data_IF_854510694330
#
_entry.id   IF_854510694330
#
_cell.length_a   1.000
_cell.length_b   1.000
_cell.length_c   1.000
_cell.angle_alpha   90.00
_cell.angle_beta   90.00
_cell.angle_gamma   90.00
#
_symmetry.space_group_name_H-M   'P 1'
#
loop_
_entity.id
_entity.type
_entity.pdbx_description
1 polymer ?
#
# COMPACT_ATOMS: atom_id res chain seq x y z
N UNK A 1 -22.72 -0.21 12.39
CA UNK A 1 -21.69 -1.00 12.05
C UNK A 1 -21.94 -1.80 10.94
N UNK A 2 -23.40 -2.11 10.54
CA UNK A 2 -23.78 -2.89 9.15
C UNK A 2 -24.08 -1.81 8.01
N UNK A 3 -24.28 -0.24 8.36
CA UNK A 3 -23.89 0.12 6.84
C UNK A 3 -22.95 0.07 6.30
N UNK A 4 -21.06 0.43 7.16
CA UNK A 4 -19.75 0.03 6.74
C UNK A 4 -19.99 -0.97 5.73
N UNK A 5 -20.50 -2.00 6.10
CA UNK A 5 -20.30 -3.40 5.74
C UNK A 5 -21.23 -3.46 4.11
N UNK A 6 -22.54 -2.92 4.22
CA UNK A 6 -23.13 -2.92 3.21
C UNK A 6 -22.39 -1.46 2.08
N UNK A 7 -21.92 -0.39 2.83
CA UNK A 7 -21.38 0.03 1.58
C UNK A 7 -19.80 -0.56 0.95
N UNK A 8 -19.08 -1.33 1.86
CA UNK A 8 -17.92 -2.07 1.20
C UNK A 8 -18.35 -2.97 0.47
N UNK A 9 -19.12 -3.86 0.60
CA UNK A 9 -20.30 -4.68 -0.44
C UNK A 9 -20.29 -4.04 -1.58
N UNK A 10 -21.37 -3.21 -1.65
CA UNK A 10 -21.10 -2.30 -2.48
C UNK A 10 -20.08 -1.74 -3.96
N UNK A 11 -19.42 -1.48 -3.53
CA UNK A 11 -18.09 -0.82 -3.35
C UNK A 11 -17.34 -2.22 -4.84
N UNK A 12 -17.46 -3.42 -3.73
CA UNK A 12 -16.47 -4.82 -4.31
C UNK A 12 -17.53 -4.93 -5.77
N UNK A 13 -18.78 -5.16 -5.46
CA UNK A 13 -19.88 -5.10 -6.62
C UNK A 13 -19.14 -4.16 -7.75
N UNK A 14 -18.91 -3.29 -7.53
CA UNK A 14 -18.74 -2.10 -8.51
C UNK A 14 -17.54 -2.12 -9.21
N UNK A 15 -16.37 -3.11 -8.17
CA UNK A 15 -15.65 -3.32 -8.94
C UNK A 15 -15.41 -3.99 -9.66
N UNK A 16 -15.63 -5.53 -9.38
CA UNK A 16 -16.09 -6.57 -9.80
C UNK A 16 -16.84 -6.28 -11.75
N UNK A 17 -17.85 -5.90 -11.51
CA UNK A 17 -18.08 -5.29 -12.60
C UNK A 17 -17.75 -4.56 -13.54
N UNK A 18 -16.72 -3.53 -12.76
CA UNK A 18 -16.05 -2.90 -13.76
C UNK A 18 -14.79 -3.53 -14.46
N UNK A 19 -13.92 -4.61 -13.81
CA UNK A 19 -12.86 -5.32 -14.38
C UNK A 19 -13.74 -6.52 -15.18
N UNK A 20 -15.04 -7.07 -15.10
CA UNK A 20 -15.40 -7.81 -15.97
C UNK A 20 -15.65 -7.02 -16.97
N UNK A 21 -15.67 -5.69 -17.65
CA UNK A 21 -16.55 -5.07 -18.48
C UNK A 21 -14.80 -4.80 -19.26
N UNK A 22 -13.28 -4.60 -18.64
CA UNK A 22 -12.54 -3.91 -19.07
C UNK A 22 -12.00 -5.52 -19.79
N UNK A 23 -12.10 -6.36 -19.35
CA UNK A 23 -12.02 -8.21 -19.82
C UNK A 23 -12.66 -8.51 -20.74
N UNK A 24 -13.86 -7.88 -21.36
CA UNK A 24 -14.74 -7.92 -22.14
C UNK A 24 -14.17 -7.51 -23.31
N UNK A 25 -13.63 -6.27 -23.16
CA UNK A 25 -13.02 -5.20 -24.30
C UNK A 25 -12.02 -5.77 -24.58
N UNK A 26 -11.31 -6.11 -23.78
CA UNK A 26 -9.76 -6.94 -24.03
C UNK A 26 -9.93 -8.07 -24.86
N UNK A 27 -10.97 -8.83 -24.42
CA UNK A 27 -11.23 -9.94 -25.60
C UNK A 27 -11.81 -9.57 -26.83
N UNK A 28 -12.99 -8.44 -27.00
CA UNK A 28 -13.35 -8.01 -27.93
C UNK A 28 -12.07 -7.30 -28.90
N UNK A 29 -11.44 -6.46 -28.60
CA UNK A 29 -10.07 -6.02 -29.09
C UNK A 29 -8.92 -7.18 -30.15
N UNK A 30 -8.49 -8.35 -29.16
CA UNK A 30 -8.23 -9.36 -29.37
C UNK A 30 -8.89 -10.07 -30.81
N UNK A 31 -10.11 -10.36 -30.65
CA UNK A 31 -10.80 -10.52 -31.72
C UNK A 31 -11.04 -9.83 -32.66
N UNK A 32 -10.53 -8.70 -32.89
CA UNK A 32 -10.65 -7.63 -33.99
C UNK A 32 -8.87 -7.85 -34.79
N UNK A 33 -7.99 -7.83 -33.37
CA UNK A 33 -6.36 -8.19 -34.07
C UNK A 33 -6.35 -9.15 -34.98
N UNK A 34 -7.17 -10.00 -34.17
CA UNK A 34 -6.71 -11.25 -35.03
C UNK A 34 -7.83 -11.57 -36.63
N UNK A 35 -8.82 -10.84 -36.97
CA UNK A 35 -9.24 -10.53 -37.93
C UNK A 35 -8.65 -9.61 -38.88
N UNK A 36 -7.71 -8.80 -38.06
CA UNK A 36 -6.62 -7.69 -38.81
C UNK A 36 -5.41 -8.75 -39.50
N UNK A 37 -5.16 -9.84 -39.01
CA UNK A 37 -3.97 -10.65 -39.42
C UNK A 37 -4.48 -11.65 -40.21
N UNK A 38 -5.74 -11.87 -40.16
CA UNK A 38 -6.26 -12.77 -40.99
C UNK A 38 -6.43 -12.37 -42.41
N UNK A 39 -6.58 -11.25 -42.17
CA UNK A 39 -6.68 -10.12 -43.97
C UNK A 39 -5.26 -9.73 -44.11
N UNK A 40 -4.63 -9.60 -43.07
CA UNK A 40 -3.04 -9.58 -44.17
C UNK A 40 -2.06 -10.61 -44.51
N UNK A 41 -2.55 -11.99 -43.78
CA UNK A 41 -2.48 -13.26 -44.56
C UNK A 41 -2.56 -13.39 -45.72
N UNK A 42 -4.35 -12.95 -45.85
CA UNK A 42 -4.84 -13.33 -47.21
C UNK A 42 -4.33 -12.29 -48.34
N UNK A 43 -3.98 -11.22 -47.77
CA UNK A 43 -3.20 -10.17 -48.74
C UNK A 43 -1.85 -10.74 -49.26
N UNK A 44 -1.23 -11.43 -48.31
CA UNK A 44 0.39 -11.83 -48.50
C UNK A 44 0.22 -12.96 -48.84
N UNK A 45 -0.45 -13.70 -49.33
CA UNK A 45 -1.11 -15.37 -49.82
C UNK A 45 -1.18 -14.89 -51.38
N UNK A 46 -2.00 -13.74 -51.72
CA UNK A 46 -2.91 -13.30 -53.13
C UNK A 46 -1.42 -13.06 -54.04
N UNK A 47 -0.81 -11.74 -53.16
CA UNK A 47 0.53 -11.01 -53.96
C UNK A 47 1.99 -12.23 -54.37
N UNK A 48 1.84 -13.35 -53.11
CA UNK A 48 3.12 -14.52 -53.33
C UNK A 48 2.28 -14.46 -54.90
N UNK A 49 1.34 -15.15 -55.01
CA UNK A 49 0.44 -16.37 -56.02
C UNK A 49 0.28 -15.46 -57.22
N UNK A 50 0.56 -14.05 -57.15
CA UNK A 50 0.24 -12.98 -58.54
C UNK A 50 1.80 -12.85 -58.96
N UNK A 51 2.96 -12.83 -58.18
CA UNK A 51 4.18 -12.32 -58.65
C UNK A 51 4.76 -13.83 -59.25
N UNK A 52 4.26 -14.88 -58.41
CA UNK A 52 4.69 -16.36 -59.11
C UNK A 52 4.05 -16.97 -60.87
N UNK A 53 3.13 -16.47 -61.16
CA UNK A 53 2.70 -16.45 -61.76
C UNK A 53 3.17 -15.79 -63.33
N UNK A 54 3.61 -14.22 -63.27
CA UNK A 54 3.92 -13.52 -64.26
C UNK A 54 5.51 -13.05 -64.44
N UNK A 55 6.09 -14.42 -63.87
CA UNK A 55 7.32 -14.56 -64.17
C UNK A 55 7.51 -15.92 -65.35
N UNK A 56 6.82 -16.73 -64.16
CA UNK A 56 6.45 -18.28 -65.50
C UNK A 56 6.28 -17.90 -66.96
N UNK A 57 5.28 -17.14 -66.87
CA UNK A 57 4.70 -16.61 -68.31
C UNK A 57 5.89 -15.96 -69.05
N UNK A 58 6.72 -15.03 -68.16
CA UNK A 58 8.01 -13.92 -69.11
C UNK A 58 9.01 -15.06 -69.65
N UNK A 59 9.47 -15.92 -68.63
CA UNK A 59 10.14 -17.03 -69.26
C UNK A 59 9.65 -17.35 -70.48
N UNK A 60 8.99 -18.58 -70.15
CA UNK A 60 7.92 -18.93 -71.84
C UNK A 60 8.09 -18.32 -72.61
N UNK A 61 8.11 -17.12 -72.42
CA UNK A 61 7.40 -15.92 -73.77
C UNK A 61 9.20 -15.84 -74.16
N UNK A 62 10.18 -15.70 -73.31
CA UNK A 62 11.46 -15.56 -73.76
C UNK A 62 11.88 -16.82 -74.20
N UNK A 63 11.80 -17.71 -73.87
CA UNK A 63 12.36 -19.20 -74.32
C UNK A 63 11.70 -19.23 -76.07
N UNK A 64 10.16 -18.75 -76.03
CA UNK A 64 9.69 -18.87 -77.35
C UNK A 64 10.47 -17.97 -78.45
N UNK A 65 10.44 -17.00 -78.07
CA UNK A 65 11.91 -15.70 -78.74
C UNK A 65 13.09 -16.29 -79.18
N UNK A 66 13.96 -16.97 -78.24
CA UNK A 66 14.98 -17.29 -78.29
C UNK A 66 15.12 -18.71 -79.15
N UNK A 67 13.90 -19.28 -78.96
CA UNK A 67 13.87 -20.82 -79.74
C UNK A 67 13.53 -19.95 -81.60
N UNK A 68 12.68 -18.92 -81.32
CA UNK A 68 12.07 -18.87 -82.98
C UNK A 68 13.46 -17.28 -83.97
N UNK A 69 14.11 -17.06 -82.94
CA UNK A 69 15.68 -16.63 -83.71
C UNK A 69 16.63 -17.97 -83.74
N UNK A 70 17.10 -19.00 -83.44
CA UNK A 70 17.18 -19.51 -83.49
C UNK A 70 16.80 -20.39 -84.98
N UNK A 71 15.74 -21.00 -84.91
CA UNK A 71 15.03 -21.28 -86.63
C UNK A 71 15.61 -20.20 -87.34
N UNK A 72 14.81 -18.93 -87.52
CA UNK A 72 15.87 -17.94 -88.14
C UNK A 72 17.30 -17.80 -88.69
N UNK A 73 18.28 -18.21 -87.54
CA UNK A 73 19.44 -18.36 -87.87
C UNK A 73 19.75 -19.49 -89.14
N UNK A 74 19.32 -20.15 -88.41
CA UNK A 74 19.53 -21.71 -89.45
C UNK A 74 19.05 -21.32 -90.73
N UNK A 75 17.97 -20.79 -90.86
CA UNK A 75 17.07 -20.35 -92.17
C UNK A 75 17.67 -19.64 -93.35
N UNK A 76 18.78 -18.54 -92.74
CA UNK A 76 19.95 -18.19 -93.49
C UNK A 76 21.10 -18.71 -93.83
N UNK A 77 21.03 -19.55 -93.31
CA UNK A 77 22.57 -20.86 -94.13
C UNK A 77 22.33 -21.32 -94.82
N UNK A 78 21.49 -21.67 -95.97
CA UNK A 78 20.58 -22.44 -97.09
C UNK A 78 21.25 -21.35 -98.54
N UNK A 79 21.52 -20.04 -98.49
CA UNK A 79 21.81 -19.53 -99.82
C UNK A 79 23.20 -19.32 -99.66
N UNK A 80 23.97 -19.81 -100.74
CA UNK A 80 25.38 -19.10 -101.10
C UNK A 80 25.17 -17.56 -101.96
N UNK A 81 24.84 -16.82 -101.22
CA UNK A 81 25.11 -15.25 -102.42
C UNK A 81 27.18 -15.11 -102.49
N UNK A 82 27.51 -14.72 -104.07
CA UNK A 82 28.57 -14.53 -104.74
C UNK A 82 29.08 -13.55 -104.10
N UNK A 83 30.56 -13.73 -103.48
CA UNK A 83 31.16 -12.46 -103.00
C UNK A 83 31.60 -11.67 -104.05
N UNK A 84 30.74 -10.16 -104.04
CA UNK A 84 31.55 -9.28 -104.83
C UNK A 84 32.81 -8.34 -103.90
N UNK A 85 33.90 -8.50 -104.02
CA UNK A 85 34.45 -8.05 -102.99
C UNK A 85 34.51 -6.16 -103.30
N UNK A 86 34.06 -5.67 -102.61
CA UNK A 86 33.83 -4.06 -102.87
C UNK A 86 34.46 -3.27 -101.41
N UNK A 87 35.70 -2.95 -102.05
CA UNK A 87 36.88 -2.67 -101.33
C UNK A 87 36.48 -1.42 -99.75
N UNK A 88 35.76 -1.39 -98.93
CA UNK A 88 35.67 -0.52 -97.98
C UNK A 88 36.45 0.43 -97.70
N UNK A 89 36.47 1.51 -97.69
CA UNK A 89 37.93 2.43 -97.08
C UNK A 89 37.85 2.48 -95.69
N UNK A 90 39.21 2.10 -95.60
CA UNK A 90 39.88 1.43 -94.03
C UNK A 90 39.29 2.80 -92.82
N UNK A 91 39.27 4.07 -93.04
CA UNK A 91 38.77 4.90 -92.14
C UNK A 91 37.06 4.54 -91.54
N UNK A 92 36.58 4.08 -92.59
CA UNK A 92 35.19 3.24 -92.14
C UNK A 92 35.45 2.44 -90.72
N UNK A 93 36.35 1.55 -91.06
CA UNK A 93 36.07 0.17 -90.00
C UNK A 93 35.97 0.98 -88.88
N UNK A 94 37.70 2.01 -88.45
CA UNK A 94 37.75 2.64 -87.65
C UNK A 94 36.53 3.37 -86.73
N UNK A 95 36.00 4.01 -87.21
CA UNK A 95 34.82 4.73 -86.54
C UNK A 95 34.05 3.92 -86.12
N UNK A 96 33.46 2.35 -87.31
CA UNK A 96 32.75 1.46 -86.33
C UNK A 96 33.06 0.74 -85.14
N UNK A 97 34.64 0.71 -85.25
CA UNK A 97 34.76 0.07 -84.01
C UNK A 97 35.04 0.57 -82.97
N UNK A 98 35.05 2.36 -83.04
CA UNK A 98 35.30 3.31 -81.78
C UNK A 98 33.37 2.78 -81.79
N UNK A 99 32.75 3.01 -82.32
CA UNK A 99 31.26 3.31 -82.20
C UNK A 99 30.77 2.30 -81.49
N UNK A 100 31.22 0.72 -81.85
CA UNK A 100 30.74 -0.21 -81.36
C UNK A 100 31.44 -0.22 -79.75
N UNK A 101 32.57 0.27 -79.36
CA UNK A 101 33.14 -0.17 -78.26
C UNK A 101 32.43 0.69 -77.00
N UNK A 102 32.08 2.38 -77.67
CA UNK A 102 31.43 3.16 -76.88
C UNK A 102 30.11 2.52 -76.70
N UNK A 103 29.03 1.68 -77.36
CA UNK A 103 28.43 0.99 -77.37
C UNK A 103 28.56 0.09 -76.37
N UNK A 104 29.47 -0.67 -76.14
CA UNK A 104 29.64 -1.82 -75.50
C UNK A 104 29.73 -1.18 -74.23
N UNK A 105 31.23 -0.10 -73.73
CA UNK A 105 31.11 0.73 -72.72
C UNK A 105 29.85 1.41 -71.88
N UNK A 106 29.37 1.53 -73.09
CA UNK A 106 27.35 2.04 -72.52
C UNK A 106 26.52 1.12 -71.99
N UNK A 107 26.42 -0.12 -72.58
CA UNK A 107 26.09 -1.39 -71.86
C UNK A 107 26.55 -1.92 -70.47
N UNK A 108 27.97 -2.09 -70.82
CA UNK A 108 28.65 -2.18 -68.88
C UNK A 108 28.17 -1.10 -67.79
N UNK A 109 28.25 0.45 -68.30
CA UNK A 109 28.12 1.46 -67.41
C UNK A 109 26.20 1.18 -66.85
N UNK A 110 25.68 1.51 -67.76
CA UNK A 110 23.79 1.36 -67.58
C UNK A 110 23.98 -0.05 -66.50
N UNK A 111 24.67 -1.43 -67.13
CA UNK A 111 24.21 -3.07 -65.83
C UNK A 111 24.98 -2.36 -64.98
N UNK A 112 25.93 -1.67 -64.71
CA UNK A 112 26.66 -1.74 -63.24
C UNK A 112 25.90 -0.76 -62.37
N UNK A 113 24.85 0.66 -63.32
CA UNK A 113 24.15 1.23 -62.60
C UNK A 113 22.91 0.79 -62.09
N UNK A 114 22.20 -0.55 -62.98
CA UNK A 114 21.44 -1.39 -62.42
C UNK A 114 21.83 -2.33 -61.36
N UNK A 115 22.63 -2.91 -61.27
CA UNK A 115 23.14 -3.79 -60.17
C UNK A 115 23.28 -3.00 -59.11
N UNK A 116 24.31 -1.90 -58.74
CA UNK A 116 24.35 -1.03 -57.94
C UNK A 116 22.54 -0.50 -57.11
N UNK A 117 21.62 -0.45 -57.95
CA UNK A 117 20.47 -0.02 -57.52
C UNK A 117 19.62 -1.42 -56.81
N UNK A 118 19.75 -2.62 -57.52
CA UNK A 118 19.58 -3.78 -57.07
C UNK A 118 19.89 -4.10 -55.69
N UNK A 119 21.59 -3.80 -55.47
CA UNK A 119 22.30 -3.80 -54.17
C UNK A 119 21.77 -2.67 -53.36
N UNK A 120 20.94 -1.55 -53.41
CA UNK A 120 20.89 -0.60 -52.45
C UNK A 120 19.15 -0.70 -52.17
N UNK A 121 18.80 -1.29 -52.94
CA UNK A 121 16.83 -2.07 -53.09
C UNK A 121 17.39 -2.75 -51.57
N UNK A 122 18.16 -3.77 -51.55
CA UNK A 122 18.49 -4.58 -50.97
C UNK A 122 18.74 -3.92 -49.48
N UNK A 123 19.32 -3.58 -50.01
CA UNK A 123 20.15 -2.90 -48.39
C UNK A 123 19.60 -2.35 -47.26
N UNK A 124 18.66 -1.33 -48.59
CA UNK A 124 17.34 -0.67 -47.62
C UNK A 124 16.32 -1.57 -47.15
N UNK A 125 16.17 -2.61 -47.36
CA UNK A 125 15.19 -3.70 -47.69
C UNK A 125 15.52 -3.89 -46.03
N UNK A 126 16.69 -5.24 -46.38
CA UNK A 126 17.45 -5.11 -44.66
C UNK A 126 17.21 -4.01 -43.62
N UNK A 127 17.72 -3.18 -44.07
CA UNK A 127 17.73 -1.77 -42.89
C UNK A 127 16.32 -1.75 -42.61
N UNK A 128 15.47 -1.66 -43.02
CA UNK A 128 13.55 -1.35 -42.95
C UNK A 128 13.16 -2.83 -42.24
N UNK A 129 13.46 -3.94 -42.21
CA UNK A 129 13.44 -5.24 -41.71
C UNK A 129 14.11 -4.92 -40.24
N UNK A 130 15.55 -5.02 -40.58
CA UNK A 130 16.13 -4.64 -38.95
C UNK A 130 15.56 -3.57 -38.10
N UNK A 131 14.89 -2.55 -38.75
CA UNK A 131 14.75 -1.00 -37.71
C UNK A 131 12.95 -2.17 -37.35
N UNK A 132 12.74 -2.71 -38.16
CA UNK A 132 11.02 -3.70 -37.41
C UNK A 132 11.38 -4.07 -36.24
N UNK A 133 12.30 -5.40 -36.76
CA UNK A 133 12.95 -5.52 -35.13
C UNK A 133 13.35 -5.29 -34.48
N UNK A 134 13.78 -4.12 -34.19
CA UNK A 134 14.49 -3.14 -33.22
C UNK A 134 13.41 -2.62 -32.25
N UNK A 135 12.08 -2.39 -33.26
CA UNK A 135 10.85 -1.91 -32.67
C UNK A 135 10.30 -3.03 -32.01
N UNK A 136 10.02 -4.23 -32.46
CA UNK A 136 9.33 -5.70 -31.67
C UNK A 136 10.81 -5.44 -30.71
N UNK A 137 11.82 -5.54 -30.43
CA UNK A 137 12.41 -5.65 -29.47
C UNK A 137 12.07 -4.39 -28.49
N UNK A 138 12.23 -3.59 -28.97
CA UNK A 138 11.70 -1.94 -27.95
C UNK A 138 10.19 -2.58 -27.34
N UNK A 139 9.38 -2.29 -27.79
CA UNK A 139 8.36 -2.65 -27.43
C UNK A 139 7.73 -3.89 -26.19
N UNK A 140 8.81 -4.84 -26.90
CA UNK A 140 8.66 -6.13 -25.45
C UNK A 140 9.47 -5.56 -24.38
N UNK A 141 10.68 -4.97 -24.42
CA UNK A 141 11.00 -4.67 -23.13
C UNK A 141 10.38 -3.07 -22.68
N UNK A 142 10.12 -2.45 -22.82
CA UNK A 142 8.29 -1.67 -22.48
C UNK A 142 7.43 -2.78 -21.42
N UNK A 143 7.30 -3.64 -22.43
CA UNK A 143 5.79 -4.66 -21.67
C UNK A 143 6.59 -5.36 -20.86
N UNK A 144 7.88 -5.44 -20.49
CA UNK A 144 8.60 -6.21 -19.56
C UNK A 144 8.61 -5.73 -18.49
N UNK A 145 8.93 -3.98 -18.50
CA UNK A 145 9.23 -3.52 -17.65
C UNK A 145 7.93 -2.97 -16.94
N UNK A 146 6.60 -2.76 -17.50
CA UNK A 146 5.76 -2.21 -17.07
C UNK A 146 5.10 -3.26 -16.63
N UNK A 147 5.12 -4.49 -16.98
CA UNK A 147 4.57 -5.98 -15.97
C UNK A 147 5.01 -6.43 -14.73
N UNK A 148 6.48 -6.01 -14.57
CA UNK A 148 7.63 -6.24 -13.77
C UNK A 148 6.94 -4.86 -12.40
N UNK A 149 6.65 -3.69 -12.99
CA UNK A 149 6.15 -2.66 -12.13
C UNK A 149 4.64 -2.73 -11.36
N UNK A 150 4.07 -3.56 -12.33
CA UNK A 150 2.83 -4.19 -11.88
C UNK A 150 2.91 -5.08 -10.74
N UNK A 151 3.48 -6.09 -11.35
CA UNK A 151 3.90 -7.11 -9.96
C UNK A 151 4.50 -6.56 -9.06
N UNK A 152 5.49 -5.95 -8.66
CA UNK A 152 6.33 -5.14 -7.91
C UNK A 152 4.85 -4.77 -7.01
N UNK A 153 4.03 -3.51 -7.30
CA UNK A 153 3.12 -3.09 -6.98
C UNK A 153 2.20 -3.84 -6.45
N UNK A 154 1.46 -4.61 -6.85
CA UNK A 154 0.88 -5.58 -6.35
C UNK A 154 1.13 -6.27 -5.30
N UNK A 155 2.66 -6.80 -5.40
CA UNK A 155 3.32 -6.96 -3.98
C UNK A 155 3.58 -6.49 -2.40
N UNK A 156 3.73 -5.03 -3.08
CA UNK A 156 3.86 -3.70 -2.49
C UNK A 156 2.37 -3.48 -1.79
N UNK A 157 1.37 -3.73 -2.24
CA UNK A 157 0.39 -3.61 -1.80
C UNK A 157 -0.31 -4.82 -0.92
N UNK A 158 -0.08 -6.37 -1.12
CA UNK A 158 0.11 -7.42 -0.42
C UNK A 158 0.42 -6.91 0.91
N UNK A 159 1.69 -6.73 0.83
CA UNK A 159 2.58 -6.36 1.86
C UNK A 159 2.31 -5.65 3.07
N UNK A 160 1.53 -4.14 1.86
CA UNK A 160 0.64 -3.42 3.00
C UNK A 160 -0.91 -4.07 3.84
N UNK A 161 -1.67 -4.86 3.12
CA UNK A 161 -2.33 -5.47 3.62
C UNK A 161 -2.85 -6.37 4.68
N UNK A 162 -0.74 -7.08 4.75
CA UNK A 162 -0.88 -8.26 5.53
C UNK A 162 -0.56 -7.36 6.76
N UNK A 163 0.68 -6.39 7.05
CA UNK A 163 0.60 -5.46 8.28
C UNK A 163 -0.86 -4.57 8.45
N UNK A 164 -1.70 -3.92 7.69
CA UNK A 164 -2.88 -4.07 7.87
C UNK A 164 -3.39 -4.74 8.71
N UNK A 165 -3.46 -5.98 8.61
CA UNK A 165 -4.22 -7.10 9.14
C UNK A 165 -3.46 -7.69 10.41
N UNK A 166 -2.22 -7.83 10.74
CA UNK A 166 -1.84 -7.69 11.67
C UNK A 166 -1.69 -6.88 12.69
N UNK A 167 -1.83 -5.51 12.09
CA UNK A 167 -2.21 -4.41 13.00
C UNK A 167 -3.67 -4.47 13.99
N UNK A 168 -5.04 -4.92 13.47
CA UNK A 168 -5.95 -5.36 13.51
C UNK A 168 -5.86 -6.47 14.30
N UNK A 169 -5.25 -7.30 14.57
CA UNK A 169 -5.03 -8.56 15.23
C UNK A 169 -4.83 -8.12 16.89
N UNK A 170 -3.69 -7.42 16.66
CA UNK A 170 -2.72 -6.61 17.63
C UNK A 170 -3.79 -5.65 18.34
N UNK A 171 -3.88 -4.79 17.27
CA UNK A 171 -5.29 -4.17 18.60
C UNK A 171 -6.54 -4.86 19.15
N UNK A 172 -7.36 -5.93 18.54
CA UNK A 172 -8.22 -6.36 18.77
C UNK A 172 -7.70 -7.43 20.68
N UNK A 173 -6.64 -8.09 20.47
CA UNK A 173 -5.79 -8.46 21.65
C UNK A 173 -5.65 -7.38 23.03
N UNK A 174 -5.38 -6.01 22.23
CA UNK A 174 -5.99 -4.93 23.14
C UNK A 174 -7.49 -4.87 23.84
N UNK A 175 -7.91 -4.65 22.70
CA UNK A 175 -9.55 -4.28 23.17
C UNK A 175 -9.60 -5.76 23.87
N UNK A 176 -10.10 -6.84 23.80
CA UNK A 176 -9.91 -7.73 24.99
C UNK A 176 -9.37 -8.05 25.97
N UNK A 177 -8.14 -7.43 26.54
CA UNK A 177 -7.35 -7.61 27.17
C UNK A 177 -7.47 -5.95 28.55
N UNK A 178 -8.46 -5.32 27.61
CA UNK A 178 -9.02 -4.07 28.33
C UNK A 178 -10.49 -4.37 28.88
N UNK A 179 -11.23 -5.38 28.20
CA UNK A 179 -12.67 -5.61 28.59
C UNK A 179 -12.21 -6.67 30.03
N UNK A 180 -11.71 -7.52 29.66
CA UNK A 180 -11.31 -8.21 30.80
C UNK A 180 -11.35 -7.30 32.06
N UNK A 181 -10.49 -6.12 31.93
CA UNK A 181 -9.93 -5.44 32.88
C UNK A 181 -11.53 -4.98 33.75
N UNK A 182 -12.19 -4.44 32.88
CA UNK A 182 -13.86 -3.73 33.12
C UNK A 182 -14.60 -4.59 33.61
N UNK A 183 -14.55 -6.12 33.04
CA UNK A 183 -15.52 -6.79 33.99
C UNK A 183 -15.22 -7.27 35.12
N UNK A 184 -13.86 -7.05 35.52
CA UNK A 184 -13.09 -7.23 36.88
C UNK A 184 -13.68 -6.18 37.60
N UNK A 185 -12.93 -4.61 37.54
CA UNK A 185 -13.25 -3.78 37.88
C UNK A 185 -14.91 -3.64 38.39
N UNK A 186 -15.83 -3.71 37.23
CA UNK A 186 -17.49 -3.77 37.29
C UNK A 186 -17.46 -4.75 38.90
N UNK A 187 -16.99 -5.97 38.72
CA UNK A 187 -17.10 -7.00 39.43
C UNK A 187 -16.65 -6.36 41.16
N UNK A 188 -15.45 -5.89 41.46
CA UNK A 188 -15.19 -5.36 42.75
C UNK A 188 -16.01 -4.21 42.88
N UNK A 189 -16.59 -3.09 42.36
CA UNK A 189 -17.38 -2.54 42.55
C UNK A 189 -18.22 -3.30 43.37
N UNK A 190 -19.29 -4.04 42.43
CA UNK A 190 -20.33 -4.67 43.12
C UNK A 190 -20.30 -5.77 44.84
N UNK A 191 -19.04 -6.11 44.51
CA UNK A 191 -18.33 -6.93 46.17
C UNK A 191 -18.28 -4.94 46.98
N UNK A 192 -17.46 -4.26 46.40
CA UNK A 192 -17.71 -2.83 47.40
C UNK A 192 -18.90 -2.62 48.20
N UNK A 193 -20.35 -2.69 47.18
CA UNK A 193 -21.50 -2.12 47.36
C UNK A 193 -22.20 -2.78 48.39
N UNK A 194 -21.75 -4.75 48.55
CA UNK A 194 -21.87 -5.37 49.38
C UNK A 194 -21.66 -5.06 50.53
N UNK A 195 -20.27 -4.61 51.12
CA UNK A 195 -19.09 -4.66 51.70
C UNK A 195 -19.92 -3.23 52.54
N UNK A 196 -20.21 -2.02 52.00
CA UNK A 196 -20.84 -0.55 52.20
C UNK A 196 -21.93 -1.09 53.36
N UNK A 197 -23.27 -1.78 52.35
CA UNK A 197 -24.08 -2.35 53.07
C UNK A 197 -24.20 -3.17 54.47
N UNK A 198 -23.04 -4.05 54.05
CA UNK A 198 -22.37 -4.66 55.44
C UNK A 198 -21.88 -3.73 56.77
N UNK A 199 -21.35 -2.88 56.31
CA UNK A 199 -20.66 -2.32 57.30
C UNK A 199 -21.96 -0.75 57.85
N UNK A 200 -22.68 -0.58 57.27
CA UNK A 200 -23.76 0.36 57.32
C UNK A 200 -24.86 -0.72 58.54
N UNK A 201 -24.78 -1.86 58.02
CA UNK A 201 -25.73 -2.82 59.32
C UNK A 201 -24.85 -3.21 60.61
N UNK A 202 -23.38 -3.01 60.73
CA UNK A 202 -22.78 -3.57 61.45
C UNK A 202 -22.56 -2.20 62.71
N UNK A 203 -22.46 -0.97 61.80
CA UNK A 203 -22.41 0.35 62.84
C UNK A 203 -23.72 0.45 63.00
N UNK A 204 -24.76 0.53 63.16
CA UNK A 204 -26.55 0.51 63.45
C UNK A 204 -26.23 -0.76 64.91
N UNK A 205 -25.23 -1.87 64.77
CA UNK A 205 -25.49 -2.74 65.66
C UNK A 205 -24.66 -2.18 66.80
N UNK A 206 -23.29 -1.88 66.37
CA UNK A 206 -22.46 -1.04 67.32
C UNK A 206 -23.47 0.40 67.89
N UNK A 207 -23.86 1.59 67.11
CA UNK A 207 -24.69 2.23 68.18
C UNK A 207 -25.52 1.72 68.92
N UNK A 208 -26.39 0.58 68.86
CA UNK A 208 -27.35 -0.09 70.05
C UNK A 208 -26.43 -0.71 71.09
N UNK A 209 -25.04 -1.42 70.74
CA UNK A 209 -24.31 -1.95 71.99
C UNK A 209 -24.08 -0.70 72.82
N UNK A 210 -23.61 0.67 72.19
CA UNK A 210 -22.91 2.06 72.82
C UNK A 210 -24.05 2.31 73.81
N UNK A 211 -25.28 2.43 73.05
CA UNK A 211 -25.95 2.72 73.61
C UNK A 211 -26.51 1.83 75.08
N UNK A 212 -26.46 0.52 75.09
CA UNK A 212 -26.87 -0.64 76.31
C UNK A 212 -25.31 0.08 76.91
N UNK A 213 -24.20 -0.02 76.23
CA UNK A 213 -23.17 0.18 77.49
C UNK A 213 -23.20 1.57 78.23
N UNK A 214 -23.67 2.46 77.86
CA UNK A 214 -23.73 3.52 78.23
C UNK A 214 -25.03 3.60 79.30
N UNK A 215 -26.03 2.69 79.52
CA UNK A 215 -26.57 2.40 80.27
C UNK A 215 -26.00 1.53 81.37
N UNK A 216 -25.06 0.43 80.89
CA UNK A 216 -24.70 0.11 82.46
C UNK A 216 -23.18 0.77 82.80
N UNK A 217 -22.71 1.75 82.12
CA UNK A 217 -21.58 2.59 82.53
C UNK A 217 -22.80 3.71 83.69
N UNK A 218 -23.72 4.14 82.83
CA UNK A 218 -24.31 5.15 84.44
C UNK A 218 -24.78 4.45 85.41
N UNK A 219 -24.53 2.28 85.51
CA UNK A 219 -25.27 1.95 86.87
C UNK A 219 -23.76 2.18 87.55
N UNK A 220 -23.05 1.58 86.61
CA UNK A 220 -20.92 1.62 87.32
C UNK A 220 -21.06 2.61 88.11
N UNK A 221 -21.54 3.96 87.11
CA UNK A 221 -20.80 5.49 87.80
C UNK A 221 -21.42 5.84 88.92
N UNK A 222 -22.38 4.98 89.26
CA UNK A 222 -23.24 5.67 89.99
C UNK A 222 -23.25 4.36 91.20
N UNK A 223 -22.51 3.27 90.84
CA UNK A 223 -21.46 2.31 92.00
C UNK A 223 -20.14 3.23 92.49
N UNK A 224 -19.74 3.64 91.28
CA UNK A 224 -18.52 3.74 91.78
C UNK A 224 -18.03 5.22 92.02
N UNK A 225 -19.14 6.22 92.03
CA UNK A 225 -19.16 7.17 93.08
C UNK A 225 -19.09 6.74 94.36
N UNK A 226 -19.34 5.43 94.82
CA UNK A 226 -19.52 5.03 96.17
C UNK A 226 -18.20 4.20 96.83
N UNK A 227 -17.29 4.07 95.62
CA UNK A 227 -15.87 3.41 95.67
C UNK A 227 -15.00 4.12 94.60
N UNK A 228 -13.84 4.80 94.76
CA UNK A 228 -13.07 5.61 94.05
C UNK A 228 -11.64 4.83 93.45
N UNK A 229 -10.93 4.40 94.47
CA UNK A 229 -9.60 4.07 94.73
C UNK A 229 -8.58 4.27 93.42
N UNK A 230 -8.50 3.25 92.50
CA UNK A 230 -7.01 2.53 92.28
C UNK A 230 -6.17 3.42 90.97
N UNK A 231 -6.01 3.65 89.95
CA UNK A 231 -5.37 3.45 88.63
C UNK A 231 -5.07 4.56 87.77
N UNK A 232 -3.44 5.11 87.56
CA UNK A 232 -3.36 5.90 86.12
C UNK A 232 -1.75 6.13 86.13
N UNK A 233 -0.83 5.14 85.43
CA UNK A 233 0.53 5.40 85.16
C UNK A 233 0.82 4.45 83.77
N UNK A 234 0.68 4.82 82.84
CA UNK A 234 1.85 4.82 81.57
C UNK A 234 1.05 5.17 79.96
N UNK A 235 1.62 5.76 79.29
CA UNK A 235 1.79 5.56 77.66
C UNK A 235 2.38 6.87 76.89
N UNK A 236 3.95 6.82 76.68
CA UNK A 236 4.03 7.51 75.52
C UNK A 236 5.29 7.53 74.82
N UNK A 237 5.90 8.23 73.54
CA UNK A 237 6.98 8.17 72.81
C UNK A 237 7.51 7.31 71.46
N UNK A 238 7.00 7.94 70.57
CA UNK A 238 7.99 7.89 69.31
C UNK A 238 7.46 8.33 68.17
N UNK A 239 8.78 8.45 66.97
CA UNK A 239 8.56 9.19 65.83
C UNK A 239 9.84 8.80 64.93
N UNK A 240 9.19 8.89 63.37
CA UNK A 240 10.23 9.48 62.10
C UNK A 240 11.67 9.44 62.03
N UNK A 241 12.53 8.78 60.79
CA UNK A 241 13.38 9.79 60.05
C UNK A 241 13.16 9.28 58.68
N UNK A 242 14.29 9.85 57.92
CA UNK A 242 15.12 9.76 56.60
C UNK A 242 14.58 9.74 55.29
N UNK A 243 15.74 10.73 54.24
CA UNK A 243 15.98 10.32 53.06
C UNK A 243 17.24 11.26 52.53
N UNK A 244 17.70 11.15 51.11
CA UNK A 244 18.16 12.27 50.44
C UNK A 244 18.97 11.68 48.91
N UNK A 245 19.59 13.00 48.13
CA UNK A 245 20.86 12.95 47.41
C UNK A 245 20.81 12.19 45.68
N UNK A 246 21.09 12.87 44.60
CA UNK A 246 21.43 12.53 43.20
C UNK A 246 21.92 13.54 41.83
N UNK A 247 22.88 13.23 41.05
CA UNK A 247 23.57 14.24 39.63
C UNK A 247 24.27 13.73 38.75
N UNK A 248 24.13 14.77 37.51
CA UNK A 248 25.52 14.55 36.52
C UNK A 248 25.43 14.72 35.17
N UNK A 249 26.20 14.78 34.28
CA UNK A 249 26.00 15.79 32.55
C UNK A 249 27.46 15.40 31.62
N UNK A 250 27.88 15.86 30.54
CA UNK A 250 27.25 15.78 28.87
C UNK A 250 28.16 15.59 27.63
N UNK A 251 28.41 15.75 26.68
CA UNK A 251 29.23 15.77 24.85
C UNK A 251 28.53 16.27 23.61
N UNK A 252 29.42 16.46 22.68
CA UNK A 252 29.19 16.98 21.13
C UNK A 252 30.12 16.68 20.39
N UNK A 253 30.11 16.60 18.38
CA UNK A 253 31.11 16.73 17.27
C UNK A 253 30.19 17.40 16.12
N UNK A 254 30.67 17.18 14.32
CA UNK A 254 31.93 16.79 13.66
C UNK A 254 32.00 17.55 12.42
N UNK A 255 32.29 16.69 10.68
CA UNK A 255 33.37 17.52 9.72
C UNK A 255 32.96 17.09 7.70
N UNK A 256 33.09 16.66 6.95
CA UNK A 256 34.01 17.81 6.03
C UNK A 256 34.22 16.71 4.37
N UNK A 257 33.81 17.76 2.99
CA UNK A 257 34.01 16.88 1.16
C UNK A 257 34.83 17.67 0.40
N UNK A 258 35.24 17.07 -1.01
CA UNK A 258 35.43 18.06 -2.29
C UNK A 258 35.66 17.07 -3.98
N UNK A 259 35.65 18.04 -4.81
CA UNK A 259 36.15 16.99 -6.35
C UNK A 259 36.18 17.80 -7.70
N UNK A 260 36.95 17.77 -8.45
CA UNK A 260 37.09 18.34 -10.39
C UNK A 260 37.52 17.93 -11.87
N UNK A 261 38.03 18.29 -13.08
CA UNK A 261 37.74 17.84 -14.01
C UNK A 261 39.19 18.34 -15.63
N UNK A 262 39.49 18.88 -16.98
CA UNK A 262 38.26 18.78 -18.10
C UNK A 262 39.89 18.82 -19.49
N UNK A 263 39.87 18.53 -20.85
CA UNK A 263 39.53 18.31 -22.27
C UNK A 263 40.48 18.37 -23.49
N UNK A 264 40.01 17.98 -24.78
CA UNK A 264 40.04 18.73 -26.13
C UNK A 264 41.06 18.59 -27.58
N UNK A 265 41.03 18.40 -28.76
CA UNK A 265 41.73 18.01 -30.09
C UNK A 265 40.97 17.84 -31.56
N UNK A 266 41.73 18.43 -32.90
CA UNK A 266 41.12 18.48 -34.53
C UNK A 266 41.96 18.55 -35.68
N UNK A 267 41.35 17.59 -36.76
CA UNK A 267 41.57 18.18 -38.27
C UNK A 267 42.72 18.67 -39.64
N UNK A 268 42.48 18.11 -41.00
CA UNK A 268 42.88 18.35 -42.16
C UNK A 268 42.30 18.32 -43.83
N UNK A 269 42.90 18.68 -45.21
CA UNK A 269 42.50 18.94 -45.94
C UNK A 269 42.96 18.39 -47.89
N UNK A 270 42.16 18.43 -49.08
CA UNK A 270 42.53 18.33 -50.43
C UNK A 270 42.03 18.99 -51.74
N UNK A 271 42.18 18.26 -53.29
CA UNK A 271 41.55 18.32 -54.43
C UNK A 271 42.25 18.01 -56.03
N UNK A 272 42.33 18.24 -57.06
CA UNK A 272 41.35 18.83 -58.38
C UNK A 272 41.33 18.19 -59.62
N UNK A 273 40.48 18.21 -60.95
CA UNK A 273 40.64 17.99 -62.09
C UNK A 273 40.81 18.47 -64.00
N UNK A 274 40.49 18.45 -64.98
CA UNK A 274 40.11 18.62 -66.46
C UNK A 274 40.43 17.71 -67.28
N UNK A 275 39.45 17.48 -68.37
CA UNK A 275 39.26 16.70 -69.51
C UNK A 275 38.01 15.70 -70.45
N UNK A 276 37.07 16.82 -71.05
CA UNK A 276 35.69 16.17 -71.15
C UNK A 276 35.15 17.09 -72.33
N UNK A 277 35.27 16.86 -73.26
CA UNK A 277 34.28 17.84 -74.49
C UNK A 277 34.10 16.95 -75.78
N UNK A 278 34.42 15.84 -76.17
CA UNK A 278 34.48 15.33 -77.55
C UNK A 278 33.33 13.93 -77.53
N UNK A 279 32.98 13.35 -76.16
CA UNK A 279 31.96 12.62 -75.58
C UNK A 279 30.22 13.19 -75.78
N UNK A 280 30.57 14.27 -75.69
CA UNK A 280 29.02 14.94 -75.49
C UNK A 280 27.68 14.48 -76.65
N UNK A 281 28.33 14.25 -77.27
CA UNK A 281 26.72 13.71 -78.50
C UNK A 281 26.09 12.40 -78.14
N UNK A 282 27.01 11.26 -78.22
CA UNK A 282 26.45 10.05 -77.83
C UNK A 282 26.10 9.43 -76.16
N UNK A 283 26.52 10.79 -75.39
CA UNK A 283 25.93 11.11 -74.12
C UNK A 283 24.92 11.92 -74.19
N UNK A 284 24.50 12.53 -75.11
CA UNK A 284 23.24 13.58 -75.07
C UNK A 284 22.15 12.48 -75.15
N UNK A 285 21.68 11.16 -75.66
CA UNK A 285 20.84 10.57 -76.01
C UNK A 285 20.91 9.54 -74.35
N UNK A 286 21.95 9.24 -74.38
CA UNK A 286 22.25 8.65 -73.05
C UNK A 286 21.43 9.21 -72.17
N UNK A 287 22.20 10.30 -71.48
CA UNK A 287 21.49 11.32 -70.67
C UNK A 287 20.33 11.54 -70.63
N UNK A 288 19.79 11.12 -71.76
CA UNK A 288 18.35 11.82 -71.81
C UNK A 288 17.72 9.84 -71.02
N UNK A 289 18.16 8.71 -71.28
CA UNK A 289 17.42 7.92 -70.86
C UNK A 289 17.46 7.37 -69.44
N UNK A 290 19.28 7.88 -69.09
CA UNK A 290 19.59 7.59 -68.38
C UNK A 290 19.38 8.54 -66.84
N UNK A 291 19.02 10.18 -67.22
CA UNK A 291 18.46 10.81 -66.58
C UNK A 291 16.69 11.06 -66.48
N UNK A 292 16.18 9.72 -67.07
CA UNK A 292 14.95 9.47 -67.03
C UNK A 292 15.03 8.35 -65.92
N UNK A 293 16.36 7.26 -65.71
CA UNK A 293 16.16 6.51 -64.80
C UNK A 293 16.59 7.14 -63.67
N UNK A 294 17.53 8.05 -63.72
CA UNK A 294 18.21 8.86 -62.08
C UNK A 294 17.05 9.38 -61.94
N UNK A 295 16.00 9.99 -62.37
CA UNK A 295 14.72 11.24 -61.95
C UNK A 295 13.41 9.57 -60.97
N UNK A 296 13.70 8.81 -61.68
CA UNK A 296 12.90 7.48 -60.66
C UNK A 296 13.29 6.97 -59.88
N UNK A 297 14.58 6.97 -59.71
CA UNK A 297 15.41 6.89 -58.71
C UNK A 297 15.54 8.05 -57.59
N UNK A 298 15.81 9.15 -57.93
CA UNK A 298 14.73 9.95 -56.87
C UNK A 298 13.64 10.07 -56.19
N UNK A 299 13.14 10.06 -57.28
CA UNK A 299 11.80 9.90 -56.77
C UNK A 299 11.61 8.75 -56.01
N UNK A 300 12.08 7.44 -56.01
CA UNK A 300 12.23 6.36 -55.22
C UNK A 300 13.11 6.67 -54.03
N UNK A 301 14.24 7.52 -53.90
CA UNK A 301 15.19 7.68 -52.69
C UNK A 301 14.26 8.63 -51.45
N UNK A 302 13.59 9.78 -52.18
CA UNK A 302 12.60 10.85 -52.04
C UNK A 302 11.15 9.67 -51.13
N UNK A 303 10.48 8.88 -51.63
CA UNK A 303 9.55 8.24 -51.10
C UNK A 303 10.15 7.21 -50.26
N UNK A 304 11.20 6.97 -50.12
CA UNK A 304 11.53 5.88 -49.04
C UNK A 304 12.14 6.63 -48.06
N UNK A 305 12.60 7.56 -47.88
CA UNK A 305 13.19 8.65 -47.25
C UNK A 305 11.94 9.17 -46.36
N UNK A 306 10.74 9.64 -47.02
CA UNK A 306 9.37 10.35 -46.45
C UNK A 306 9.08 8.86 -45.19
N UNK A 307 8.80 7.92 -46.40
CA UNK A 307 8.31 6.71 -45.07
C UNK A 307 9.09 6.01 -44.21
N UNK A 308 10.75 6.34 -44.25
CA UNK A 308 11.35 5.79 -42.97
C UNK A 308 11.21 7.48 -41.84
N UNK A 309 11.36 8.24 -42.33
CA UNK A 309 10.97 9.70 -41.80
C UNK A 309 9.44 9.60 -40.47
N UNK A 310 8.64 9.15 -41.47
CA UNK A 310 7.28 9.19 -40.92
C UNK A 310 6.91 7.88 -39.87
N UNK A 311 8.06 6.77 -40.23
CA UNK A 311 8.44 5.61 -39.39
C UNK A 311 9.23 5.90 -37.71
N UNK A 312 10.14 7.02 -38.23
CA UNK A 312 10.80 7.09 -36.73
C UNK A 312 9.86 8.54 -36.36
N UNK A 313 8.53 9.07 -36.82
CA UNK A 313 7.66 9.80 -35.81
C UNK A 313 6.50 9.06 -35.55
N UNK A 314 6.27 8.04 -35.52
CA UNK A 314 5.54 7.05 -35.39
C UNK A 314 6.11 6.34 -34.12
N UNK A 315 7.43 6.00 -34.63
CA UNK A 315 8.53 5.60 -33.48
C UNK A 315 8.56 6.35 -31.82
N UNK A 316 8.89 8.12 -32.61
CA UNK A 316 8.55 8.90 -31.33
C UNK A 316 7.64 8.79 -30.61
N UNK A 317 5.91 9.14 -30.93
CA UNK A 317 4.73 8.81 -30.57
C UNK A 317 4.26 7.74 -29.70
N UNK A 318 5.10 6.46 -30.20
CA UNK A 318 4.72 5.42 -29.26
C UNK A 318 5.65 5.34 -28.20
N UNK A 319 7.07 5.92 -28.50
CA UNK A 319 7.62 5.54 -27.38
C UNK A 319 7.33 6.46 -26.00
N UNK A 320 6.66 7.83 -26.65
CA UNK A 320 6.12 9.11 -25.35
C UNK A 320 4.95 8.06 -24.78
N UNK A 321 4.30 7.66 -26.13
CA UNK A 321 3.17 7.44 -24.98
C UNK A 321 3.15 6.12 -24.56
N UNK A 322 4.35 4.81 -24.34
CA UNK A 322 4.92 4.24 -22.98
C UNK A 322 5.32 5.23 -22.02
N UNK A 323 5.51 6.24 -22.37
CA UNK A 323 6.48 7.24 -20.99
C UNK A 323 5.35 7.76 -20.05
N UNK A 324 4.51 8.21 -20.94
CA UNK A 324 3.55 8.77 -20.07
C UNK A 324 2.68 7.84 -19.49
N UNK A 325 2.46 6.42 -19.92
CA UNK A 325 1.47 5.58 -19.00
C UNK A 325 2.32 5.23 -17.90
N UNK A 326 3.63 5.03 -17.95
CA UNK A 326 4.99 4.44 -17.26
C UNK A 326 4.38 5.88 -16.22
N UNK A 327 4.89 6.82 -15.81
CA UNK A 327 4.91 7.76 -15.12
C UNK A 327 3.36 7.77 -14.55
N UNK A 328 2.02 7.89 -15.14
CA UNK A 328 0.62 7.53 -15.19
C UNK A 328 0.15 6.38 -14.52
N UNK A 329 1.07 5.18 -14.28
CA UNK A 329 1.48 3.84 -13.13
C UNK A 329 1.93 4.29 -11.91
N UNK A 330 3.57 4.89 -11.87
CA UNK A 330 4.20 5.17 -11.08
C UNK A 330 3.16 6.27 -10.13
N UNK A 331 2.93 7.39 -10.77
CA UNK A 331 2.54 8.44 -9.59
C UNK A 331 0.76 7.76 -9.18
N UNK A 332 0.37 7.01 -9.41
CA UNK A 332 -0.71 5.93 -8.78
C UNK A 332 -0.38 5.55 -7.89
N UNK A 333 0.82 4.67 -8.28
CA UNK A 333 1.57 3.91 -7.15
C UNK A 333 1.78 4.61 -5.73
N UNK A 334 2.76 5.93 -6.16
CA UNK A 334 2.60 6.71 -5.41
C UNK A 334 1.84 6.86 -4.19
N UNK A 335 0.85 7.39 -5.29
CA UNK A 335 -0.94 8.29 -4.41
C UNK A 335 -1.30 7.03 -3.79
N UNK A 336 -1.42 5.99 -4.10
CA UNK A 336 -2.03 4.54 -3.48
C UNK A 336 -1.45 4.30 -2.07
N UNK A 337 0.57 4.29 -2.33
CA UNK A 337 1.31 4.15 -1.38
C UNK A 337 0.66 5.11 0.00
N UNK A 338 0.83 6.71 -0.33
CA UNK A 338 0.97 7.54 0.31
C UNK A 338 -0.70 7.15 1.42
N UNK A 339 -1.66 6.84 0.95
CA UNK A 339 -2.91 6.63 1.19
C UNK A 339 -3.07 5.76 2.06
N UNK A 340 -2.17 4.74 2.07
CA UNK A 340 -2.19 3.47 2.93
C UNK A 340 -0.94 3.91 4.14
N UNK A 341 -0.11 4.97 4.25
CA UNK A 341 0.68 5.20 5.22
C UNK A 341 -0.04 6.68 5.95
N UNK A 342 -1.09 7.20 5.36
CA UNK A 342 -2.05 7.84 6.08
C UNK A 342 -3.22 7.09 7.03
N UNK A 343 -3.44 5.95 6.17
CA UNK A 343 -4.65 5.00 7.08
C UNK A 343 -4.14 4.23 8.18
N UNK A 344 -2.85 4.00 7.91
CA UNK A 344 -1.68 3.19 8.81
C UNK A 344 -1.65 4.07 9.88
N UNK A 345 -1.17 5.43 9.73
CA UNK A 345 -1.03 6.35 10.93
C UNK A 345 -2.43 6.90 11.70
N UNK A 346 -3.45 6.93 10.61
CA UNK A 346 -4.61 6.80 11.38
C UNK A 346 -5.44 5.88 12.69
N UNK A 347 -5.24 5.14 12.00
CA UNK A 347 -5.36 3.34 13.33
C UNK A 347 -4.37 3.32 14.03
N UNK A 348 -2.89 3.92 14.18
CA UNK A 348 -1.80 3.66 15.20
C UNK A 348 -2.60 4.98 15.72
N UNK A 349 -3.14 6.21 15.35
CA UNK A 349 -3.60 7.29 16.58
C UNK A 349 -4.69 6.37 17.18
N UNK A 350 -5.94 5.96 16.40
CA UNK A 350 -7.00 5.56 17.24
C UNK A 350 -6.61 4.22 18.16
N UNK A 351 -5.66 3.24 18.24
CA UNK A 351 -5.07 2.42 18.91
C UNK A 351 -4.67 2.81 19.91
N UNK A 352 -3.81 4.27 19.70
CA UNK A 352 -2.73 4.80 20.92
C UNK A 352 -3.95 5.92 22.08
N UNK A 353 -5.33 6.26 21.67
CA UNK A 353 -6.34 6.89 21.99
C UNK A 353 -7.07 5.48 22.84
N UNK A 354 -7.19 4.19 22.63
CA UNK A 354 -7.99 3.28 22.90
C UNK A 354 -7.10 3.21 24.21
N UNK A 355 -5.43 2.76 24.13
CA UNK A 355 -4.52 2.58 25.08
C UNK A 355 -4.49 3.52 26.09
N UNK A 356 -4.43 4.81 25.68
CA UNK A 356 -4.50 6.35 27.02
C UNK A 356 -5.94 5.85 27.80
N UNK A 357 -6.91 5.39 26.89
CA UNK A 357 -8.27 5.44 27.85
C UNK A 357 -8.56 4.26 28.68
N UNK A 358 -7.93 3.07 28.23
CA UNK A 358 -7.47 2.07 29.17
C UNK A 358 -6.90 2.29 30.11
N UNK A 359 -5.64 3.07 29.95
CA UNK A 359 -4.72 3.17 31.10
C UNK A 359 -5.56 4.10 32.58
N UNK A 360 -6.62 4.89 32.12
CA UNK A 360 -7.00 5.54 32.74
C UNK A 360 -8.07 4.93 33.79
N UNK A 361 -8.68 4.12 33.03
CA UNK A 361 -9.69 2.75 33.42
C UNK A 361 -8.42 1.63 34.72
N UNK A 362 -7.34 1.75 34.27
CA UNK A 362 -7.09 0.82 34.85
C UNK A 362 -6.11 1.63 36.44
N UNK A 363 -6.09 2.95 36.54
CA UNK A 363 -5.55 3.51 37.29
C UNK A 363 -6.59 4.13 38.10
N UNK A 364 -7.91 3.70 37.79
CA UNK A 364 -9.37 4.39 38.37
C UNK A 364 -9.54 3.42 39.43
N UNK A 365 -10.03 1.79 39.00
CA UNK A 365 -9.95 0.43 39.19
C UNK A 365 -8.50 0.44 40.31
N UNK A 366 -6.95 0.69 40.27
CA UNK A 366 -6.20 -0.01 41.29
C UNK A 366 -6.56 1.26 42.35
N UNK A 367 -7.11 2.56 42.50
CA UNK A 367 -7.47 3.61 43.17
C UNK A 367 -8.72 3.06 43.91
N UNK A 368 -9.67 2.63 43.48
CA UNK A 368 -10.63 1.88 44.34
C UNK A 368 -10.36 0.75 44.87
N UNK A 369 -9.52 0.14 44.48
CA UNK A 369 -8.97 -1.49 45.22
C UNK A 369 -8.18 -1.29 46.61
N UNK A 370 -7.57 0.06 46.49
CA UNK A 370 -6.94 0.50 47.83
C UNK A 370 -7.64 1.23 48.92
N UNK A 371 -8.93 2.13 47.81
CA UNK A 371 -10.23 2.44 48.81
C UNK A 371 -10.99 1.41 49.71
N UNK A 372 -10.99 0.14 48.88
CA UNK A 372 -11.75 -1.09 49.53
C UNK A 372 -10.74 -1.58 50.50
N UNK A 373 -9.27 -1.81 50.49
CA UNK A 373 -8.84 -2.36 51.24
C UNK A 373 -8.59 -1.55 52.30
N UNK A 374 -8.86 -0.21 52.54
CA UNK A 374 -8.47 0.90 53.92
C UNK A 374 -10.34 0.30 54.44
N UNK A 375 -11.05 0.06 53.84
CA UNK A 375 -12.28 0.12 53.90
C UNK A 375 -12.44 -1.19 54.85
N UNK A 376 -11.88 -2.42 54.67
CA UNK A 376 -11.78 -3.92 55.18
C UNK A 376 -11.09 -3.75 56.07
N UNK A 377 -9.62 -2.92 56.47
CA UNK A 377 -9.26 -3.03 57.64
C UNK A 377 -9.86 -1.68 58.80
N UNK A 378 -10.53 -1.32 58.14
CA UNK A 378 -11.34 0.09 59.09
C UNK A 378 -12.65 -1.16 59.88
N UNK A 379 -13.35 -2.27 58.96
CA UNK A 379 -14.17 -2.58 59.05
C UNK A 379 -13.75 -3.99 60.60
N UNK A 380 -12.75 -4.88 60.20
CA UNK A 380 -11.99 -5.48 60.91
C UNK A 380 -11.41 -4.88 61.99
N UNK A 381 -11.19 -3.45 62.39
CA UNK A 381 -10.86 -2.51 63.33
C UNK A 381 -12.05 -2.71 64.63
N UNK A 382 -13.09 -1.66 63.50
CA UNK A 382 -14.61 -1.83 64.12
C UNK A 382 -15.35 -3.17 64.51
N UNK A 383 -14.99 -4.25 63.84
CA UNK A 383 -15.72 -5.36 64.35
C UNK A 383 -14.95 -6.31 65.44
N UNK A 384 -13.49 -5.60 65.91
CA UNK A 384 -12.66 -6.30 67.04
C UNK A 384 -12.91 -5.07 68.08
N UNK A 385 -13.67 -3.94 67.88
CA UNK A 385 -14.28 -3.25 68.96
C UNK A 385 -15.34 -3.79 69.30
N UNK A 386 -16.30 -4.26 68.43
CA UNK A 386 -17.39 -5.17 69.09
C UNK A 386 -17.34 -6.29 70.17
N UNK A 387 -16.27 -7.08 69.21
CA UNK A 387 -16.02 -8.19 70.25
C UNK A 387 -15.62 -7.85 71.56
N UNK A 388 -14.59 -6.38 71.37
CA UNK A 388 -14.09 -6.34 73.27
C UNK A 388 -15.32 -5.69 73.88
N UNK A 389 -15.74 -4.80 73.40
CA UNK A 389 -17.18 -4.51 73.96
C UNK A 389 -18.48 -5.44 74.55
N UNK A 390 -18.87 -6.38 73.39
CA UNK A 390 -19.05 -7.46 73.81
C UNK A 390 -18.71 -8.37 75.09
N UNK A 391 -17.78 -8.93 75.01
CA UNK A 391 -16.32 -9.23 76.07
C UNK A 391 -16.63 -8.49 77.43
N UNK A 392 -16.54 -7.19 77.55
CA UNK A 392 -17.10 -6.32 78.75
C UNK A 392 -18.29 -6.37 79.28
N UNK A 393 -19.28 -6.20 78.39
CA UNK A 393 -20.61 -6.61 78.94
C UNK A 393 -20.83 -7.35 79.55
N UNK A 394 -20.42 -8.63 79.01
CA UNK A 394 -20.31 -10.15 79.60
C UNK A 394 -20.08 -9.80 81.07
N UNK A 395 -18.79 -9.52 81.13
CA UNK A 395 -17.85 -9.38 82.77
C UNK A 395 -19.35 -8.57 83.28
N UNK A 396 -19.35 -7.02 82.69
CA UNK A 396 -20.58 -6.52 83.61
C UNK A 396 -21.49 -7.01 83.87
N UNK A 397 -22.40 -8.22 83.17
CA UNK A 397 -23.39 -8.50 83.42
C UNK A 397 -23.62 -9.41 84.73
N UNK A 398 -22.21 -10.17 84.75
CA UNK A 398 -22.03 -11.63 85.73
C UNK A 398 -21.55 -11.23 87.15
N UNK A 399 -20.71 -9.58 87.07
CA UNK A 399 -20.91 -8.73 87.77
C UNK A 399 -21.82 -8.31 88.53
N UNK A 400 -22.92 -8.04 87.56
CA UNK A 400 -24.26 -7.21 88.30
C UNK A 400 -24.78 -8.97 88.82
N UNK A 401 -24.35 -10.07 88.55
CA UNK A 401 -25.49 -11.01 88.97
C UNK A 401 -24.90 -11.78 90.26
N UNK A 402 -23.30 -11.21 90.28
CA UNK A 402 -22.95 -11.78 91.83
C UNK A 402 -23.31 -10.88 92.72
N UNK A 403 -23.53 -9.32 92.68
CA UNK A 403 -23.98 -8.31 93.18
C UNK A 403 -25.61 -9.04 93.45
N UNK A 404 -26.48 -8.96 92.64
CA UNK A 404 -27.65 -8.99 92.78
C UNK A 404 -27.97 -11.04 93.79
N UNK A 405 -26.98 -11.76 93.47
CA UNK A 405 -26.84 -13.17 94.32
C UNK A 405 -26.24 -12.43 95.84
N UNK A 406 -25.51 -11.45 96.33
CA UNK A 406 -24.66 -10.96 97.80
C UNK A 406 -25.99 -10.20 98.27
N UNK A 407 -26.49 -9.03 97.75
CA UNK A 407 -27.56 -8.07 98.17
C UNK A 407 -28.98 -8.27 97.42
N UNK A 408 -29.84 -9.52 97.38
CA UNK A 408 -30.85 -9.59 96.73
C UNK A 408 -32.27 -8.35 96.77
N UNK A 409 -32.23 -8.39 98.43
CA UNK A 409 -33.52 -7.27 99.43
C UNK A 409 -33.01 -5.95 98.39
N UNK A 410 -31.94 -5.05 98.80
CA UNK A 410 -31.51 -4.33 98.07
C UNK A 410 -31.85 -3.72 96.43
N UNK A 411 -31.20 -5.14 96.19
CA UNK A 411 -31.14 -4.49 94.81
C UNK A 411 -32.89 -4.88 93.77
N UNK A 412 -33.11 -5.74 94.42
CA UNK A 412 -35.30 -6.11 94.19
C UNK A 412 -35.84 -4.55 94.38
N UNK A 413 -35.59 -3.70 95.20
CA UNK A 413 -36.38 -2.65 95.59
C UNK A 413 -35.86 -1.61 94.71
N UNK A 414 -34.44 -1.04 93.93
CA UNK A 414 -34.54 -0.24 93.27
C UNK A 414 -34.73 -0.97 91.77
N UNK A 415 -34.68 -2.05 91.57
CA UNK A 415 -35.17 -2.25 90.32
C UNK A 415 -36.48 -2.07 90.13
N UNK A 416 -37.63 -2.16 91.08
CA UNK A 416 -39.16 -1.69 90.60
C UNK A 416 -38.98 -0.47 90.62
N UNK A 417 -38.33 0.33 91.57
CA UNK A 417 -38.19 2.09 91.48
C UNK A 417 -37.75 2.17 90.08
N UNK A 418 -37.04 1.74 89.18
CA UNK A 418 -36.25 2.13 88.25
C UNK A 418 -37.22 1.26 86.92
N UNK A 419 -37.52 0.19 86.97
CA UNK A 419 -38.97 -0.08 85.68
C UNK A 419 -39.98 1.12 85.58
N UNK A 420 -40.76 1.69 87.00
CA UNK A 420 -41.20 2.69 87.10
C UNK A 420 -40.92 3.60 86.89
N UNK A 421 -39.56 4.06 87.21
CA UNK A 421 -39.13 5.37 85.84
C UNK A 421 -38.86 5.33 84.30
N UNK A 422 -38.42 4.44 83.24
CA UNK A 422 -38.71 3.62 82.64
C UNK A 422 -40.09 3.89 82.11
N UNK A 423 -40.99 3.08 82.53
CA UNK A 423 -42.22 3.61 82.01
C UNK A 423 -42.78 4.98 82.05
N UNK A 424 -42.64 5.73 83.18
CA UNK A 424 -42.43 7.21 82.99
C UNK A 424 -42.24 7.74 81.67
N UNK A 425 -40.59 7.79 81.20
CA UNK A 425 -39.81 7.89 80.47
C UNK A 425 -40.81 7.52 79.38
N UNK A 426 -40.96 6.34 78.72
CA UNK A 426 -41.79 5.51 77.62
C UNK A 426 -43.10 6.51 76.91
N UNK A 427 -43.52 6.38 78.27
CA UNK A 427 -45.39 7.11 78.13
C UNK A 427 -45.19 8.92 78.07
N UNK A 428 -44.01 9.17 78.16
CA UNK A 428 -43.29 10.66 78.25
C UNK A 428 -43.07 11.40 77.11
N UNK A 429 -42.06 10.45 76.38
CA UNK A 429 -42.02 9.66 74.79
C UNK A 429 -43.13 9.56 73.61
N UNK A 430 -44.41 8.73 73.79
CA UNK A 430 -44.85 8.59 73.13
C UNK A 430 -46.27 9.83 73.10
N UNK A 431 -46.57 10.33 74.54
CA UNK A 431 -46.81 11.60 74.77
C UNK A 431 -46.51 12.87 73.58
N UNK A 432 -45.11 12.95 73.70
CA UNK A 432 -44.46 13.40 72.70
C UNK A 432 -44.48 13.48 71.22
N UNK A 433 -44.19 12.06 70.61
CA UNK A 433 -44.48 12.02 69.31
C UNK A 433 -46.35 11.76 69.05
N UNK A 434 -47.17 11.88 69.71
CA UNK A 434 -48.23 12.06 69.70
C UNK A 434 -48.92 13.37 69.27
N UNK A 435 -48.05 13.88 70.07
CA UNK A 435 -48.63 15.63 70.06
C UNK A 435 -47.85 16.45 68.32
N UNK A 436 -46.73 15.47 68.25
CA UNK A 436 -46.03 15.98 67.06
C UNK A 436 -46.72 15.27 65.61
N UNK A 437 -47.76 14.48 66.01
CA UNK A 437 -48.56 13.98 65.01
C UNK A 437 -50.06 14.50 64.71
N UNK A 438 -50.68 15.45 66.17
CA UNK A 438 -52.10 15.82 66.03
C UNK A 438 -52.03 17.13 65.78
N UNK A 439 -50.34 17.80 65.00
CA UNK A 439 -50.81 19.26 64.94
C UNK A 439 -50.20 19.29 63.63
N UNK A 440 -50.78 18.05 62.95
CA UNK A 440 -51.00 18.36 61.08
C UNK A 440 -52.32 18.37 60.59
#
# INVERSE_FOLDING_TARGET
MEEKIQTLQSQNQAWQQKHELESEQIHHLSAQNKMVEDVCLRIKRKNQGFLGRKTQDRDTVLDKMKNKMFAKKNKKKGKQEKETVSVIPTRCTQACELERKSWETLTVETRVHWSQLEENILSLTETLEAQKQLLRQSNQSWQDKYDAVEEKSALEANGFETRIQNLLLDCNAVEEMCQERIDTAERLELENQVLVQKQQSQELEIQQLTYDSKILEEICLQFKKNNPFFFWKKMQDRDTELDKMKNKMEVKQNKKKGKQEEETVSLIPARCTKACNLERKSWETLTVEHRVHLSQLEENILSLTETLEAQKQLLRQSNQSWQDKYYAVEEKSALAANGFETRIQDLLSECKAVEETCQEQIDTAERLELENQVLVQKQQSQESEIQQLTYDSKILEEICLQFKKKNPFFFWKKMQDRDTELDKMKNKMEVKQNLKKGSK
#
